data_IF_101462045584
#
_entry.id   IF_101462045584
#
_cell.length_a   1.000
_cell.length_b   1.000
_cell.length_c   1.000
_cell.angle_alpha   90.00
_cell.angle_beta   90.00
_cell.angle_gamma   90.00
#
_symmetry.space_group_name_H-M   'P 1'
#
loop_
_entity.id
_entity.type
_entity.pdbx_description
1 polymer ?
#
# COMPACT_ATOMS: atom_id res chain seq x y z
N UNK A 1 -17.32 6.02 12.60
CA UNK A 1 -17.05 5.17 12.67
C UNK A 1 -17.77 4.15 13.93
N UNK A 2 -18.13 2.92 13.27
CA UNK A 2 -18.71 1.79 15.15
C UNK A 2 -17.69 1.80 15.85
N UNK A 3 -17.72 2.57 17.04
CA UNK A 3 -16.65 2.14 17.78
C UNK A 3 -15.97 0.97 18.32
N UNK A 4 -16.60 -0.38 17.52
CA UNK A 4 -15.85 -1.49 17.89
C UNK A 4 -14.73 -2.22 17.31
N UNK A 5 -13.89 -1.96 16.41
CA UNK A 5 -13.14 -2.64 16.07
C UNK A 5 -11.68 -2.11 16.27
N UNK A 6 -11.09 -1.19 16.56
CA UNK A 6 -10.44 0.08 17.36
C UNK A 6 -9.09 0.27 16.22
N UNK A 7 -9.53 0.40 15.04
CA UNK A 7 -8.45 0.52 13.61
C UNK A 7 -8.26 2.42 14.26
N UNK A 8 -6.87 2.58 14.10
CA UNK A 8 -6.46 3.86 14.10
C UNK A 8 -5.74 4.38 13.49
N UNK A 9 -5.16 3.80 12.22
CA UNK A 9 -4.38 4.12 11.31
C UNK A 9 -4.81 3.57 9.61
N UNK A 10 -4.66 4.44 8.49
CA UNK A 10 -4.87 3.95 7.62
C UNK A 10 -3.64 4.05 6.79
N UNK A 11 -3.02 3.19 6.37
CA UNK A 11 -1.78 3.31 5.37
C UNK A 11 -2.11 3.50 3.61
N UNK A 12 -1.28 3.29 3.23
CA UNK A 12 -0.94 4.02 2.11
C UNK A 12 -2.19 3.23 1.23
N UNK A 13 -3.49 4.39 0.74
CA UNK A 13 -4.97 4.57 0.05
C UNK A 13 -4.41 3.67 -1.32
N UNK A 14 -5.67 3.26 -2.12
CA UNK A 14 -5.93 3.10 -3.95
C UNK A 14 -7.13 3.73 -4.17
N UNK A 15 -6.76 4.16 -5.01
CA UNK A 15 -8.69 4.08 -6.11
C UNK A 15 -8.37 2.85 -6.93
N UNK A 16 -9.84 2.49 -6.62
CA UNK A 16 -10.02 1.75 -7.65
C UNK A 16 -11.06 2.18 -8.67
N UNK A 17 -11.03 1.93 -9.79
CA UNK A 17 -11.85 2.91 -10.82
C UNK A 17 -12.90 1.86 -11.00
N UNK A 18 -13.31 0.56 -10.59
CA UNK A 18 -14.17 -0.26 -11.00
C UNK A 18 -15.87 0.31 -10.47
N UNK A 19 -16.65 0.30 -11.33
CA UNK A 19 -18.59 0.86 -11.07
C UNK A 19 -18.49 1.64 -10.81
N UNK A 20 -17.91 2.89 -11.13
CA UNK A 20 -18.08 3.98 -10.63
C UNK A 20 -17.09 4.94 -9.88
N UNK A 21 -15.87 3.66 -9.28
CA UNK A 21 -14.96 4.59 -8.58
C UNK A 21 -15.30 3.98 -7.17
N UNK A 22 -14.09 3.92 -6.34
CA UNK A 22 -14.52 3.94 -4.87
C UNK A 22 -12.77 4.12 -4.37
N UNK A 23 -12.68 4.62 -3.08
CA UNK A 23 -11.11 4.32 -2.24
C UNK A 23 -11.14 3.45 -1.06
N UNK A 24 -9.85 2.36 -1.61
CA UNK A 24 -9.58 1.73 -1.11
C UNK A 24 -8.67 2.16 0.48
N UNK A 25 -8.58 1.55 1.87
CA UNK A 25 -8.47 1.82 2.78
C UNK A 25 -7.78 0.75 3.63
N UNK A 26 -6.31 0.65 3.39
CA UNK A 26 -5.83 -0.48 4.25
C UNK A 26 -6.12 0.04 5.66
N UNK A 27 -6.82 -0.58 6.75
CA UNK A 27 -6.87 -0.25 8.17
C UNK A 27 -6.27 -1.11 8.75
N UNK A 28 -5.34 -0.57 9.93
CA UNK A 28 -4.82 -1.27 10.92
C UNK A 28 -4.85 -0.44 12.36
N UNK A 29 -4.00 -1.49 12.90
CA UNK A 29 -3.66 -0.04 14.56
C UNK A 29 -2.17 -0.25 14.61
N UNK A 30 -2.01 0.64 14.88
CA UNK A 30 -0.25 1.47 15.25
C UNK A 30 -0.37 2.03 16.50
N UNK A 31 0.64 2.03 17.58
CA UNK A 31 1.36 2.16 18.46
C UNK A 31 2.43 3.29 18.04
N UNK A 32 2.24 4.29 18.08
CA UNK A 32 3.03 5.44 18.15
C UNK A 32 4.22 5.24 19.01
N UNK A 33 4.33 4.76 20.54
CA UNK A 33 4.95 4.24 21.24
C UNK A 33 5.84 3.20 20.63
N UNK A 34 5.62 1.88 20.61
CA UNK A 34 6.15 1.05 20.62
C UNK A 34 6.20 0.05 19.01
N UNK A 35 5.54 1.19 17.91
CA UNK A 35 5.43 0.97 16.66
C UNK A 35 5.08 -0.47 16.19
N UNK A 36 3.92 -1.22 17.23
CA UNK A 36 2.95 -2.43 16.94
C UNK A 36 1.92 -2.53 16.47
N UNK A 37 1.62 -3.33 15.57
CA UNK A 37 -0.24 -3.03 15.60
C UNK A 37 -0.68 -3.94 16.60
N UNK A 38 -1.37 -3.48 17.50
CA UNK A 38 -2.19 -3.93 18.59
C UNK A 38 -3.39 -5.00 18.48
N UNK A 39 -3.86 -4.80 16.96
CA UNK A 39 -5.14 -5.46 16.73
C UNK A 39 -5.01 -6.73 16.11
N UNK A 40 -3.83 -6.51 15.44
CA UNK A 40 -3.35 -7.99 14.79
C UNK A 40 -4.24 -8.35 13.63
N UNK A 41 -5.04 -7.76 13.20
CA UNK A 41 -5.70 -7.58 12.01
C UNK A 41 -5.45 -6.72 11.18
N UNK A 42 -6.12 -6.94 10.01
CA UNK A 42 -5.86 -5.75 9.20
C UNK A 42 -7.56 -6.05 8.12
N UNK A 43 -8.33 -4.25 7.92
CA UNK A 43 -9.11 -4.47 7.08
C UNK A 43 -9.21 -3.88 5.78
N UNK A 44 -9.47 -3.69 4.82
CA UNK A 44 -10.03 -3.06 3.55
C UNK A 44 -11.44 -1.97 4.18
N UNK A 45 -11.33 -0.95 4.55
CA UNK A 45 -12.16 0.43 4.28
C UNK A 45 -12.75 0.77 2.84
N UNK A 46 -14.00 1.08 2.88
CA UNK A 46 -13.92 1.89 1.64
C UNK A 46 -15.22 3.01 1.94
N UNK A 47 -14.28 3.99 1.31
CA UNK A 47 -14.92 5.46 1.20
C UNK A 47 -15.36 5.73 -0.09
N UNK A 48 -16.21 6.89 -0.16
CA UNK A 48 -16.87 7.45 -1.23
C UNK A 48 -15.98 8.06 -1.84
N UNK A 49 -15.09 8.81 -3.66
CA UNK A 49 -14.39 9.34 -3.83
C UNK A 49 -14.43 10.49 -4.18
N UNK A 50 -15.71 10.69 -3.83
CA UNK A 50 -16.30 12.37 -4.47
C UNK A 50 -16.39 13.20 -2.97
N UNK A 51 -16.68 12.98 -1.87
CA UNK A 51 -17.33 12.74 -0.32
C UNK A 51 -16.12 12.82 0.59
N UNK A 52 -15.57 11.59 0.27
CA UNK A 52 -14.79 11.09 1.25
C UNK A 52 -15.36 10.25 2.58
N UNK A 53 -16.54 10.07 2.35
CA UNK A 53 -17.61 9.60 3.33
C UNK A 53 -17.37 8.45 3.28
N UNK A 54 -16.48 7.52 4.62
CA UNK A 54 -16.75 6.47 4.91
C UNK A 54 -18.06 5.38 4.78
N UNK A 55 -18.17 4.31 3.78
CA UNK A 55 -18.92 3.76 3.74
C UNK A 55 -19.09 2.33 4.21
N UNK A 56 -18.32 1.49 4.47
CA UNK A 56 -18.15 0.36 4.80
C UNK A 56 -16.56 -0.47 5.14
N UNK A 57 -16.15 -1.22 5.80
CA UNK A 57 -14.58 -2.30 5.92
C UNK A 57 -15.29 -3.64 5.37
N UNK A 58 -14.09 -4.30 5.20
CA UNK A 58 -14.03 -5.91 5.57
C UNK A 58 -13.12 -6.50 5.14
N UNK A 59 -12.83 -7.08 6.60
CA UNK A 59 -12.06 -7.64 7.47
C UNK A 59 -11.14 -9.16 6.67
N UNK A 60 -9.49 -8.82 6.77
CA UNK A 60 -8.43 -9.53 6.06
C UNK A 60 -8.75 -10.92 7.07
N UNK A 61 -8.71 -11.79 6.55
CA UNK A 61 -8.52 -13.20 7.34
C UNK A 61 -7.55 -13.29 8.18
N UNK A 62 -7.37 -13.00 8.93
CA UNK A 62 -6.15 -13.38 10.30
C UNK A 62 -5.01 -14.28 10.24
N UNK A 63 -5.44 -15.30 9.14
CA UNK A 63 -4.27 -16.66 8.75
C UNK A 63 -4.09 -16.08 7.44
N UNK A 64 -4.15 -14.73 6.86
CA UNK A 64 -3.89 -13.99 5.87
C UNK A 64 -2.69 -13.22 5.51
N UNK A 65 -3.01 -12.13 6.58
CA UNK A 65 -2.39 -11.10 6.83
C UNK A 65 -2.85 -10.10 8.35
N UNK A 66 -1.92 -10.11 9.41
CA UNK A 66 -2.23 -9.54 10.23
C UNK A 66 -2.04 -7.70 10.81
N UNK A 67 -1.44 -7.29 9.75
CA UNK A 67 -1.58 -5.99 9.62
C UNK A 67 -1.16 -5.43 7.81
N UNK A 68 -1.88 -4.09 7.50
CA UNK A 68 -2.46 -3.98 6.41
C UNK A 68 -1.59 -2.38 5.71
N UNK A 69 -0.41 -2.17 5.91
CA UNK A 69 0.77 -0.83 5.29
C UNK A 69 -0.35 -0.04 4.37
N UNK A 70 -0.87 -0.71 3.06
CA UNK A 70 -1.11 -0.35 1.59
C UNK A 70 -2.61 -1.21 0.99
N UNK A 71 -2.93 -0.68 0.25
CA UNK A 71 -3.46 -2.08 -0.71
C UNK A 71 -3.40 -0.77 -2.28
N UNK A 72 -3.68 -1.83 -3.23
CA UNK A 72 -2.92 -1.16 -4.27
C UNK A 72 -4.49 -1.69 -5.94
N UNK A 73 -5.34 -1.40 -5.75
CA UNK A 73 -6.46 -1.99 -6.87
C UNK A 73 -5.48 -2.17 -8.17
N UNK A 74 -5.90 -3.39 -9.21
CA UNK A 74 -5.45 -3.75 -10.28
C UNK A 74 -5.90 -2.69 -11.33
N UNK A 75 -5.36 -2.37 -12.28
CA UNK A 75 -5.59 -1.18 -13.14
C UNK A 75 -6.84 -2.21 -14.38
N UNK A 76 -7.39 -3.49 -14.31
CA UNK A 76 -8.30 -3.97 -14.52
C UNK A 76 -9.44 -4.18 -13.75
N UNK A 77 -9.19 -3.61 -12.45
CA UNK A 77 -10.26 -3.90 -11.39
C UNK A 77 -10.63 -5.15 -11.07
N UNK A 78 -9.67 -5.83 -10.89
CA UNK A 78 -9.91 -7.30 -10.72
C UNK A 78 -9.46 -8.06 -9.16
N UNK A 79 -8.08 -7.18 -9.00
CA UNK A 79 -7.67 -7.52 -7.78
C UNK A 79 -7.39 -6.58 -6.99
N UNK A 80 -7.39 -6.24 -5.91
CA UNK A 80 -6.74 -5.69 -4.59
C UNK A 80 -5.45 -6.14 -4.14
N UNK A 81 -4.28 -5.70 -4.38
CA UNK A 81 -2.94 -6.44 -4.25
C UNK A 81 -2.55 -5.39 -2.62
N UNK A 82 -1.67 -6.17 -1.96
CA UNK A 82 -1.35 -6.03 -0.32
C UNK A 82 0.13 -7.08 -0.26
N UNK A 83 0.69 -6.43 1.27
CA UNK A 83 2.14 -7.44 1.66
C UNK A 83 1.10 -8.12 3.11
N UNK A 84 2.26 -9.22 2.93
CA UNK A 84 1.94 -9.63 4.84
C UNK A 84 3.04 -10.93 4.75
N UNK A 85 3.76 -10.30 5.77
CA UNK A 85 5.00 -10.69 5.75
C UNK A 85 6.67 -10.53 4.45
N UNK A 86 6.65 -11.62 4.20
CA UNK A 86 7.52 -11.50 3.02
C UNK A 86 6.27 -12.46 1.48
N UNK A 87 5.17 -12.21 1.75
CA UNK A 87 4.16 -12.63 0.43
C UNK A 87 3.66 -11.52 -0.07
N UNK A 88 3.55 -11.33 -1.71
CA UNK A 88 2.43 -10.63 -1.57
C UNK A 88 1.40 -11.36 -1.74
N UNK A 89 0.06 -10.94 -1.79
CA UNK A 89 -1.54 -10.79 -1.24
C UNK A 89 -2.20 -10.40 -3.13
N UNK A 90 -3.08 -11.23 -3.39
CA UNK A 90 -4.26 -10.67 -4.45
C UNK A 90 -5.82 -10.81 -3.54
N UNK A 91 -6.24 -10.13 -3.39
CA UNK A 91 -7.91 -10.49 -2.72
C UNK A 91 -8.81 -10.00 -4.12
N UNK A 92 -9.71 -10.97 -4.52
CA UNK A 92 -10.63 -10.38 -5.58
C UNK A 92 -11.21 -9.08 -5.07
N UNK A 93 -11.47 -8.06 -6.24
CA UNK A 93 -12.04 -6.41 -5.75
C UNK A 93 -13.51 -6.60 -5.69
N UNK A 94 -14.05 -7.85 -6.27
CA UNK A 94 -15.41 -7.92 -6.18
C UNK A 94 -15.86 -8.45 -4.44
N UNK A 95 -14.69 -8.90 -3.94
CA UNK A 95 -14.90 -9.58 -2.37
C UNK A 95 -15.01 -8.87 -1.32
N UNK A 96 -14.47 -7.24 -2.07
CA UNK A 96 -14.68 -5.98 -1.23
C UNK A 96 -15.96 -5.55 -1.42
N UNK A 97 -16.71 -5.77 -0.81
CA UNK A 97 -18.22 -5.29 -0.94
C UNK A 97 -19.26 -5.18 -0.04
N UNK A 98 -20.22 -4.87 -0.07
CA UNK A 98 -20.99 -4.52 1.61
C UNK A 98 -21.85 -5.71 1.93
N UNK A 99 -21.79 -6.61 1.12
CA UNK A 99 -22.41 -8.10 1.49
C UNK A 99 -21.20 -8.62 2.50
N UNK A 100 -19.97 -8.55 2.17
CA UNK A 100 -19.11 -9.01 3.10
C UNK A 100 -18.92 -8.19 4.32
N UNK A 101 -19.20 -6.64 4.43
CA UNK A 101 -18.77 -6.10 5.16
C UNK A 101 -19.17 -6.38 6.82
N UNK A 102 -17.98 -5.98 7.61
CA UNK A 102 -18.30 -5.82 8.71
C UNK A 102 -17.45 -6.90 9.76
N UNK A 103 -17.52 -6.98 10.87
CA UNK A 103 -16.91 -8.07 11.68
C UNK A 103 -16.50 -9.69 11.18
N UNK A 104 -17.09 -9.97 11.14
CA UNK A 104 -17.60 -11.25 10.25
C UNK A 104 -16.99 -11.57 8.77
N UNK A 105 -16.81 -10.84 8.28
CA UNK A 105 -16.21 -10.43 6.71
C UNK A 105 -14.62 -11.25 6.91
N UNK A 106 -14.37 -12.12 5.96
CA UNK A 106 -12.99 -12.66 6.34
C UNK A 106 -12.81 -12.68 4.64
N UNK A 107 -11.95 -11.40 4.01
CA UNK A 107 -11.14 -11.77 2.80
C UNK A 107 -10.15 -12.28 2.69
N UNK A 108 -10.28 -13.41 1.61
CA UNK A 108 -9.25 -14.96 1.56
C UNK A 108 -8.50 -14.05 0.27
N UNK A 109 -7.07 -14.33 0.01
CA UNK A 109 -6.23 -14.56 -0.75
C UNK A 109 -6.85 -15.19 -2.22
N UNK A 110 -7.00 -14.68 -3.03
CA UNK A 110 -7.06 -15.44 -4.79
C UNK A 110 -5.40 -15.86 -5.04
N UNK A 111 -4.64 -15.07 -4.59
CA UNK A 111 -3.35 -15.26 -5.13
C UNK A 111 -2.60 -14.84 -4.44
N UNK A 112 -1.58 -15.51 -4.02
CA UNK A 112 -0.34 -15.09 -2.84
C UNK A 112 0.87 -15.62 -3.60
N UNK A 113 1.76 -14.46 -3.96
CA UNK A 113 3.37 -15.06 -4.50
C UNK A 113 4.31 -14.65 -3.28
N UNK A 114 4.64 -15.88 -3.02
CA UNK A 114 5.12 -16.68 -1.58
C UNK A 114 6.70 -16.14 -1.65
N UNK A 115 7.56 -15.08 -0.78
CA UNK A 115 8.40 -14.50 -0.84
C UNK A 115 8.92 -13.62 -2.17
N UNK A 116 7.85 -12.58 -2.45
CA UNK A 116 7.99 -11.83 -3.37
C UNK A 116 8.54 -10.62 -2.75
N UNK A 117 8.46 -10.37 -1.59
CA UNK A 117 9.14 -9.17 -0.86
C UNK A 117 10.33 -9.63 -0.36
N UNK A 118 11.11 -10.81 -0.57
CA UNK A 118 12.17 -11.11 0.21
C UNK A 118 13.38 -10.41 -0.22
N UNK A 119 14.13 -9.90 0.67
CA UNK A 119 15.11 -8.72 0.77
C UNK A 119 14.46 -7.42 0.12
N UNK A 120 13.33 -7.13 0.05
CA UNK A 120 12.96 -5.81 -0.07
C UNK A 120 13.01 -5.20 0.96
N UNK A 121 12.81 -3.52 1.28
CA UNK A 121 12.81 -2.77 2.07
C UNK A 121 11.42 -3.06 2.54
N UNK A 122 11.21 -2.82 4.24
CA UNK A 122 10.00 -2.73 4.72
C UNK A 122 8.86 -2.08 3.48
N UNK A 123 7.82 -2.79 2.89
CA UNK A 123 6.88 -2.29 2.04
C UNK A 123 5.62 -0.64 3.10
N UNK A 124 6.08 0.27 2.38
CA UNK A 124 4.78 0.91 2.71
C UNK A 124 3.80 1.54 1.86
N UNK A 125 4.44 0.97 0.54
CA UNK A 125 3.31 1.85 -0.35
C UNK A 125 3.16 1.11 -1.84
N UNK A 126 2.31 1.17 -2.78
CA UNK A 126 2.30 0.34 -4.12
C UNK A 126 0.85 0.62 -4.65
N UNK A 127 1.76 0.99 -6.06
CA UNK A 127 0.96 1.58 -7.22
C UNK A 127 1.60 0.90 -8.40
N UNK A 128 0.32 0.92 -9.62
CA UNK A 128 0.62 0.09 -10.69
C UNK A 128 1.01 1.46 -11.24
N UNK A 129 1.98 0.94 -12.64
CA UNK A 129 2.87 1.80 -13.56
C UNK A 129 2.82 0.91 -15.06
N UNK A 130 2.10 0.86 -16.17
CA UNK A 130 2.55 0.58 -17.21
C UNK A 130 2.42 -1.16 -16.84
N UNK A 131 1.57 -1.56 -16.47
CA UNK A 131 1.42 -3.13 -15.93
C UNK A 131 2.26 -3.55 -14.79
N UNK A 132 3.20 -3.28 -14.45
CA UNK A 132 4.01 -3.42 -13.03
C UNK A 132 3.56 -2.87 -11.89
N UNK A 133 3.62 -3.78 -10.88
CA UNK A 133 3.10 -3.03 -9.38
C UNK A 133 4.48 -2.50 -9.19
N UNK A 134 4.81 -1.64 -8.31
CA UNK A 134 5.77 -0.13 -8.24
C UNK A 134 5.59 -0.80 -6.41
N UNK A 135 6.22 -0.55 -5.64
CA UNK A 135 6.70 -1.42 -4.13
C UNK A 135 7.82 -0.43 -3.48
N UNK A 136 6.94 0.91 -2.76
CA UNK A 136 7.96 1.65 -2.55
C UNK A 136 8.31 1.19 -0.51
N UNK A 137 9.62 0.82 -0.36
CA UNK A 137 9.71 0.69 1.09
C UNK A 137 11.04 1.36 1.62
N UNK A 138 11.30 1.22 2.71
CA UNK A 138 12.51 1.73 3.34
C UNK A 138 13.29 0.56 4.15
N UNK A 139 14.75 0.74 4.76
CA UNK A 139 15.29 0.10 5.59
C UNK A 139 16.09 0.48 6.22
N UNK A 140 16.23 1.43 7.31
CA UNK A 140 17.20 2.64 7.76
C UNK A 140 16.75 3.38 6.62
N UNK A 141 17.66 4.30 6.45
CA UNK A 141 18.37 5.46 5.30
C UNK A 141 18.08 5.22 4.11
N UNK A 142 18.05 3.95 3.70
CA UNK A 142 17.62 3.13 2.32
C UNK A 142 16.20 3.41 1.85
N UNK A 143 15.76 4.43 1.25
CA UNK A 143 14.63 4.26 0.26
C UNK A 143 14.47 3.65 -1.22
N UNK A 144 14.15 3.00 -1.34
CA UNK A 144 13.90 2.03 -2.67
C UNK A 144 12.26 1.91 -3.32
N UNK A 145 12.51 2.15 -4.55
CA UNK A 145 11.02 1.50 -4.90
C UNK A 145 11.69 0.09 -5.86
N UNK A 146 10.87 -0.42 -6.27
CA UNK A 146 10.95 -2.34 -6.72
C UNK A 146 9.87 -2.05 -7.97
N UNK A 147 9.94 -2.64 -8.79
CA UNK A 147 8.52 -3.31 -9.95
C UNK A 147 8.88 -4.38 -9.39
N UNK A 148 7.72 -4.98 -9.61
CA UNK A 148 7.78 -6.40 -9.37
C UNK A 148 6.68 -6.92 -10.15
N UNK A 149 7.54 -8.17 -11.24
CA UNK A 149 6.37 -9.18 -11.97
C UNK A 149 5.68 -9.96 -11.24
N UNK A 150 4.14 -9.67 -11.52
CA UNK A 150 3.21 -10.39 -10.99
C UNK A 150 3.09 -11.86 -11.39
N UNK A 151 3.98 -12.32 -12.27
CA UNK A 151 3.77 -13.61 -12.69
C UNK A 151 4.21 -14.51 -11.53
N UNK A 152 5.84 -14.68 -11.48
CA UNK A 152 6.52 -14.99 -10.59
C UNK A 152 7.10 -14.54 -8.99
N UNK A 153 6.07 -13.01 -8.88
CA UNK A 153 7.32 -12.42 -8.00
C UNK A 153 8.54 -11.92 -8.27
N UNK A 154 9.34 -11.84 -8.74
CA UNK A 154 10.87 -11.35 -9.00
C UNK A 154 10.30 -10.07 -9.28
N UNK A 155 11.69 -9.26 -8.89
CA UNK A 155 11.72 -7.79 -8.03
C UNK A 155 12.65 -7.51 -8.55
N UNK A 156 12.47 -6.19 -9.24
CA UNK A 156 13.83 -5.05 -9.64
C UNK A 156 13.60 -3.60 -9.08
N UNK A 157 14.75 -3.14 -8.23
CA UNK A 157 14.70 -1.79 -8.31
C UNK A 157 15.05 -0.77 -9.12
N UNK A 158 14.00 -0.05 -9.04
CA UNK A 158 13.99 1.26 -10.19
C UNK A 158 14.54 2.60 -9.45
N UNK A 159 14.43 2.58 -8.03
CA UNK A 159 15.14 3.82 -7.91
C UNK A 159 15.40 3.44 -6.28
N UNK A 160 16.86 4.24 -5.87
CA UNK A 160 16.97 3.63 -4.94
C UNK A 160 17.79 5.55 -4.13
N UNK A 161 17.22 6.03 -2.92
CA UNK A 161 17.64 6.64 -2.70
C UNK A 161 18.10 7.04 -1.39
N UNK A 162 18.90 7.53 -0.51
CA UNK A 162 19.71 7.67 1.12
C UNK A 162 18.83 9.24 1.70
N UNK A 163 17.66 8.78 2.61
CA UNK A 163 17.02 9.43 3.03
C UNK A 163 17.26 9.63 4.67
N UNK A 164 16.68 10.55 5.30
CA UNK A 164 15.95 10.44 6.69
C UNK A 164 15.10 10.65 7.12
N UNK A 165 13.93 10.17 7.12
CA UNK A 165 12.59 10.25 7.50
C UNK A 165 11.64 8.75 7.20
N UNK A 166 9.96 8.88 7.33
CA UNK A 166 9.47 7.41 6.88
C UNK A 166 8.88 7.72 5.55
N UNK A 167 8.81 6.16 5.02
CA UNK A 167 7.93 6.25 3.54
C UNK A 167 6.58 6.10 3.85
N UNK A 168 5.54 6.44 3.42
CA UNK A 168 4.50 6.57 4.04
C UNK A 168 3.28 6.20 2.56
N UNK A 169 3.94 5.92 1.57
CA UNK A 169 2.60 5.89 0.49
C UNK A 169 3.36 6.12 -0.97
N UNK A 170 2.88 5.34 -1.75
CA UNK A 170 3.37 5.42 -3.46
C UNK A 170 1.66 5.68 -4.08
N UNK A 171 1.97 6.61 -4.91
CA UNK A 171 0.86 6.77 -6.07
C UNK A 171 1.45 6.74 -7.38
N UNK A 172 0.58 6.37 -8.64
CA UNK A 172 0.72 6.90 -9.52
C UNK A 172 -0.25 8.01 -10.01
N UNK A 173 -0.11 9.51 -10.45
CA UNK A 173 -0.83 10.51 -10.31
C UNK A 173 0.53 11.56 -11.11
N UNK A 174 -0.05 12.17 -12.30
CA UNK A 174 0.20 13.42 -13.05
C UNK A 174 0.08 14.41 -11.97
N UNK A 175 1.02 14.76 -11.56
CA UNK A 175 1.02 15.89 -10.30
C UNK A 175 2.46 16.42 -10.00
N UNK A 176 2.61 18.30 -9.77
CA UNK A 176 3.64 18.33 -9.15
C UNK A 176 5.12 18.36 -10.79
N UNK A 177 5.00 17.97 -11.88
CA UNK A 177 5.56 17.64 -12.73
C UNK A 177 6.00 16.37 -13.10
N UNK A 178 5.70 15.31 -12.38
CA UNK A 178 5.81 13.81 -12.07
C UNK A 178 4.88 12.87 -12.29
N UNK A 179 5.06 11.71 -12.44
CA UNK A 179 4.04 10.89 -12.41
C UNK A 179 3.99 9.59 -11.61
N UNK A 180 4.97 9.65 -10.82
CA UNK A 180 5.41 8.66 -9.37
C UNK A 180 5.81 9.20 -8.26
N UNK A 181 4.17 9.32 -7.27
CA UNK A 181 4.62 10.40 -6.18
C UNK A 181 4.91 9.86 -4.97
N UNK A 182 6.00 9.83 -4.43
CA UNK A 182 6.84 9.02 -3.07
C UNK A 182 6.09 10.22 -1.91
N UNK A 183 5.25 9.66 -0.86
CA UNK A 183 5.19 10.56 0.41
C UNK A 183 6.22 9.98 1.51
N UNK A 184 6.92 10.98 1.83
CA UNK A 184 7.85 10.94 3.32
C UNK A 184 7.46 11.44 3.99
N UNK A 185 7.35 10.74 5.31
CA UNK A 185 7.31 11.83 6.44
C UNK A 185 8.27 12.37 7.56
N UNK A 186 8.56 13.05 8.01
CA UNK A 186 9.45 13.70 9.31
C UNK A 186 9.68 12.89 9.99
N UNK A 187 10.78 12.07 10.51
CA UNK A 187 10.87 10.92 11.47
C UNK A 187 12.24 11.18 12.69
N UNK A 188 12.18 11.85 13.48
CA UNK A 188 13.57 12.33 14.20
C UNK A 188 14.55 11.26 14.89
N UNK A 189 14.31 9.92 14.51
CA UNK A 189 15.43 9.30 15.03
C UNK A 189 15.77 7.93 14.21
N UNK A 190 16.84 7.45 13.67
CA UNK A 190 18.00 8.03 14.48
C UNK A 190 18.30 9.49 13.61
N UNK A 191 18.04 9.49 12.81
CA UNK A 191 18.85 10.91 12.01
C UNK A 191 17.76 12.49 12.13
N UNK A 192 18.41 13.67 12.26
CA UNK A 192 17.52 14.79 11.54
C UNK A 192 17.17 14.12 10.09
N UNK A 193 15.36 14.14 9.94
CA UNK A 193 14.84 14.08 9.05
C UNK A 193 15.30 14.91 7.71
N UNK A 194 15.68 14.39 6.47
CA UNK A 194 15.60 14.99 5.29
C UNK A 194 15.07 16.12 4.70
N UNK A 195 14.05 16.20 5.33
CA UNK A 195 12.61 17.03 5.39
C UNK A 195 12.34 17.32 6.53
N UNK A 196 12.13 18.71 6.81
CA UNK A 196 11.22 19.29 8.30
C UNK A 196 9.98 19.04 7.95
N UNK A 197 9.33 18.76 6.82
CA UNK A 197 7.96 18.75 6.83
C UNK A 197 7.46 17.79 5.73
N UNK A 198 6.07 16.98 5.71
CA UNK A 198 5.59 16.05 4.90
C UNK A 198 5.94 16.52 3.61
N UNK A 199 6.71 15.46 2.90
CA UNK A 199 7.28 15.73 1.43
C UNK A 199 6.68 14.23 0.53
N UNK A 200 6.24 15.21 -0.71
CA UNK A 200 6.29 14.92 -2.38
C UNK A 200 7.16 14.36 -2.91
N UNK A 201 7.79 13.74 -3.17
CA UNK A 201 8.76 13.43 -4.24
C UNK A 201 8.25 12.80 -5.53
N UNK A 202 8.16 13.47 -6.30
CA UNK A 202 7.70 13.41 -7.85
C UNK A 202 9.10 13.09 -8.40
N UNK A 203 8.39 11.66 -9.36
CA UNK A 203 9.69 11.44 -10.27
C UNK A 203 8.69 11.33 -11.78
N UNK A 204 10.02 11.28 -12.54
CA UNK A 204 9.19 10.92 -13.90
C UNK A 204 9.85 9.40 -13.85
N UNK A 205 8.83 8.38 -14.14
CA UNK A 205 9.49 6.76 -14.48
C UNK A 205 10.20 6.70 -15.40
N UNK A 206 10.75 6.65 -15.83
CA UNK A 206 12.28 6.73 -17.04
C UNK A 206 11.10 5.48 -17.43
N UNK A 207 11.01 6.60 -19.07
CA UNK A 207 10.37 5.58 -20.47
C UNK A 207 11.44 5.10 -20.88
N UNK A 208 10.81 3.58 -20.78
CA UNK A 208 11.44 2.17 -21.17
C UNK A 208 12.64 2.67 -22.26
N UNK A 209 14.01 2.11 -21.98
CA UNK A 209 14.29 1.79 -23.23
C UNK A 209 14.30 0.90 -23.96
N UNK A 210 13.68 0.99 -25.21
CA UNK A 210 13.69 0.44 -26.38
C UNK A 210 15.39 -0.26 -26.18
N UNK A 211 15.27 -1.51 -25.88
CA UNK A 211 16.81 -2.44 -25.79
C UNK A 211 16.88 -1.77 -27.67
N UNK A 212 18.22 -1.23 -28.19
CA UNK A 212 18.64 -1.28 -29.76
C UNK A 212 18.47 -3.00 -30.17
#
# INVERSE_FOLDING_TARGET
>A
MRRSEGFNHIGDPSFDPSAGGRILLPLECFNPLSGDDPCRRGAIGVADPVSLHWRYYVKVSAASARKLMWVEASPDGRLVWTSAADDLLAFAASEVNQRNAGPDGALRPVRRLRGALEGLPNVSGGAFWRGRLLLAGQSGRRFEVNSVDLSDGSARREIQLSLAGESEGLATVNFAGGVLQWQVMPRLDPFPPSYLRPTLLSFEPRQGAQRP
#
